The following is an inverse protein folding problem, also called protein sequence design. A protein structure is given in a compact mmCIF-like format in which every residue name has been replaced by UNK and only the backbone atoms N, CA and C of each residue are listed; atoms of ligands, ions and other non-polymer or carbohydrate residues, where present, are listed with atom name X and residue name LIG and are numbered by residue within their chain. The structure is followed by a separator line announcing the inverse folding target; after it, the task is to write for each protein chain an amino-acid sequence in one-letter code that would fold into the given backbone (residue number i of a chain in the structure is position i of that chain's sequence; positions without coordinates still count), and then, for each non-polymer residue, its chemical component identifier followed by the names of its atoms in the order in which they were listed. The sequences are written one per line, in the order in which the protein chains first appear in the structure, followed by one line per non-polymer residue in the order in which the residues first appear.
data_IF_857528944091
#
_entry.id   IF_857528944091
#
_cell.length_a   1.000
_cell.length_b   1.000
_cell.length_c   1.000
_cell.angle_alpha   90.00
_cell.angle_beta   90.00
_cell.angle_gamma   90.00
#
_symmetry.space_group_name_H-M   'P 1'
#
loop_
_entity.id
_entity.type
_entity.pdbx_description
1 polymer ?
#
# COMPACT_ATOMS: atom_id res chain seq x y z
N UNK A 1 -14.47 -20.29 -13.21
CA UNK A 1 -13.89 -20.25 -12.27
C UNK A 1 -13.35 -18.82 -12.31
N UNK A 2 -13.88 -18.21 -11.01
CA UNK A 2 -13.56 -16.32 -10.87
C UNK A 2 -12.24 -15.71 -10.84
N UNK A 3 -12.17 -15.22 -11.94
CA UNK A 3 -11.05 -14.63 -12.05
C UNK A 3 -10.42 -13.17 -11.25
N UNK A 4 -11.22 -12.71 -10.13
CA UNK A 4 -11.71 -12.18 -9.20
C UNK A 4 -11.39 -12.77 -8.27
N UNK A 5 -10.81 -13.93 -8.10
CA UNK A 5 -10.23 -14.69 -6.71
C UNK A 5 -8.71 -14.42 -6.64
N UNK A 6 -8.26 -14.54 -8.25
CA UNK A 6 -6.79 -14.65 -8.29
C UNK A 6 -6.62 -13.22 -8.50
N UNK A 7 -7.28 -11.75 -8.79
CA UNK A 7 -7.00 -10.59 -8.39
C UNK A 7 -6.76 -10.32 -6.81
N UNK A 8 -8.01 -11.13 -6.35
CA UNK A 8 -7.92 -10.71 -4.57
C UNK A 8 -6.74 -11.44 -3.97
N UNK A 9 -5.65 -11.59 -4.13
CA UNK A 9 -5.26 -12.77 -3.65
C UNK A 9 -3.81 -11.82 -2.61
N UNK A 10 -3.44 -12.15 -1.64
CA UNK A 10 -2.43 -11.46 -1.22
C UNK A 10 -1.17 -11.19 -1.87
N UNK A 11 -0.33 -9.99 -1.59
CA UNK A 11 0.85 -10.23 -2.61
C UNK A 11 2.08 -9.58 -1.20
N UNK A 12 3.14 -9.30 -1.62
CA UNK A 12 4.41 -9.13 -0.83
C UNK A 12 4.14 -7.08 -0.58
N UNK A 13 4.11 -6.84 0.41
CA UNK A 13 4.21 -5.47 0.60
C UNK A 13 4.65 -4.77 1.62
N UNK A 14 4.77 -3.55 1.70
CA UNK A 14 5.26 -2.66 2.40
C UNK A 14 5.00 -1.89 3.52
N UNK A 15 5.94 -1.34 4.06
CA UNK A 15 5.11 -0.25 5.14
C UNK A 15 5.66 0.81 4.74
N UNK A 16 4.78 1.98 5.12
CA UNK A 16 5.35 3.40 5.12
C UNK A 16 5.03 4.48 6.33
N UNK A 17 5.64 5.45 6.38
CA UNK A 17 4.82 6.44 7.33
C UNK A 17 4.20 6.99 6.95
N UNK A 18 2.86 7.00 7.62
CA UNK A 18 2.06 7.80 7.19
C UNK A 18 1.59 9.13 8.14
N UNK A 19 1.70 9.42 9.36
CA UNK A 19 1.92 10.20 10.08
C UNK A 19 2.59 10.27 11.57
N UNK A 20 2.94 11.58 11.71
CA UNK A 20 2.92 11.70 13.71
C UNK A 20 2.41 12.22 13.80
N UNK A 21 1.81 11.53 15.43
CA UNK A 21 0.97 12.14 16.44
C UNK A 21 1.70 11.97 17.38
N UNK A 22 2.22 13.17 17.89
CA UNK A 22 2.69 12.92 19.17
C UNK A 22 3.73 12.70 18.86
N UNK A 23 4.36 11.30 20.42
CA UNK A 23 5.55 10.52 20.07
C UNK A 23 5.15 9.26 19.60
N UNK A 24 4.26 9.03 18.27
CA UNK A 24 4.39 8.00 17.98
C UNK A 24 4.03 8.37 16.57
N UNK A 25 4.98 7.51 15.87
CA UNK A 25 4.76 7.11 14.19
C UNK A 25 3.64 6.12 13.90
N UNK A 26 2.71 6.73 13.08
CA UNK A 26 2.06 5.92 12.50
C UNK A 26 1.83 5.02 11.14
N UNK A 27 2.48 4.25 10.62
CA UNK A 27 2.70 3.28 9.92
C UNK A 27 1.62 2.75 9.49
N UNK A 28 1.69 2.48 8.00
CA UNK A 28 0.75 1.81 6.81
C UNK A 28 1.35 0.85 5.67
N UNK A 29 0.28 -0.22 5.81
CA UNK A 29 1.10 -0.95 4.77
C UNK A 29 0.67 -0.37 3.26
N UNK A 30 1.21 -0.98 2.61
CA UNK A 30 1.62 -0.40 1.10
C UNK A 30 1.67 -1.54 -0.57
N UNK A 31 1.49 -1.01 -1.15
CA UNK A 31 1.55 -1.72 -2.44
C UNK A 31 1.23 -0.43 -3.34
N UNK A 32 2.68 -0.63 -4.42
CA UNK A 32 3.17 0.39 -5.04
C UNK A 32 1.93 0.17 -6.72
N UNK A 33 2.00 1.40 -7.77
CA UNK A 33 1.49 0.99 -9.05
C UNK A 33 1.81 -0.34 -9.55
N UNK A 34 3.58 -0.37 -9.55
CA UNK A 34 3.88 -1.53 -10.39
C UNK A 34 3.06 -2.87 -9.79
N UNK A 35 3.10 -3.12 -8.66
CA UNK A 35 2.86 -4.20 -8.44
C UNK A 35 1.22 -4.60 -8.71
N UNK A 36 0.76 -3.78 -9.16
CA UNK A 36 -1.08 -3.65 -9.28
C UNK A 36 -0.73 -4.14 -10.93
N UNK A 37 0.27 -3.42 -11.45
CA UNK A 37 0.41 -3.44 -13.17
C UNK A 37 0.86 -5.07 -13.47
N UNK A 38 1.73 -5.92 -11.97
CA UNK A 38 2.28 -7.10 -12.55
C UNK A 38 1.21 -8.05 -11.79
N UNK A 39 0.57 -7.91 -11.14
CA UNK A 39 -0.82 -8.71 -10.79
C UNK A 39 -1.84 -8.80 -12.42
N UNK A 40 -2.28 -7.50 -13.35
CA UNK A 40 -2.89 -7.74 -13.76
C UNK A 40 -2.28 -8.29 -15.02
N UNK A 41 -1.04 -7.79 -15.50
CA UNK A 41 -0.30 -8.49 -16.69
C UNK A 41 -0.66 -10.41 -15.58
N UNK A 42 -0.14 -10.38 -14.80
CA UNK A 42 -0.16 -12.13 -14.42
C UNK A 42 -1.27 -12.39 -14.82
N UNK A 43 -2.64 -12.24 -14.47
CA UNK A 43 -3.92 -12.97 -14.35
C UNK A 43 -4.50 -12.26 -16.41
N UNK A 44 -4.39 -11.27 -16.52
CA UNK A 44 -5.22 -11.10 -18.10
C UNK A 44 -4.07 -10.48 -19.13
N UNK A 45 -2.48 -11.00 -18.73
CA UNK A 45 -1.91 -10.56 -20.22
C UNK A 45 -2.00 -9.34 -20.43
N UNK A 46 -2.21 -9.27 -21.90
CA UNK A 46 -2.54 -8.39 -22.58
C UNK A 46 -3.99 -7.40 -22.53
N UNK A 47 -4.86 -8.51 -21.82
CA UNK A 47 -6.03 -8.54 -21.39
C UNK A 47 -6.70 -7.30 -20.71
N UNK A 48 -5.86 -6.10 -20.90
CA UNK A 48 -6.21 -5.33 -19.64
C UNK A 48 -6.15 -3.83 -20.25
N UNK A 49 -6.53 -2.53 -19.70
CA UNK A 49 -5.96 -1.78 -20.15
C UNK A 49 -6.49 -0.43 -19.25
N UNK A 50 -5.67 0.59 -19.39
CA UNK A 50 -6.17 1.46 -18.07
C UNK A 50 -6.46 3.00 -18.78
N UNK A 51 -7.39 4.28 -18.46
CA UNK A 51 -7.81 5.18 -18.88
C UNK A 51 -7.66 6.18 -17.59
N UNK A 52 -7.47 7.65 -17.81
CA UNK A 52 -7.34 8.18 -17.50
C UNK A 52 -8.54 9.58 -17.69
N UNK A 53 -9.05 10.01 -16.76
CA UNK A 53 -10.36 11.20 -17.37
C UNK A 53 -10.56 11.87 -15.83
N UNK A 54 -11.35 13.47 -16.38
CA UNK A 54 -11.49 14.46 -15.47
C UNK A 54 -13.14 14.32 -15.54
N UNK A 55 -13.27 14.37 -14.20
CA UNK A 55 -14.96 14.83 -14.20
C UNK A 55 -14.93 15.54 -12.89
N UNK A 56 -16.04 16.67 -12.95
CA UNK A 56 -16.02 17.14 -11.45
C UNK A 56 -14.58 17.89 -11.08
N UNK A 57 -13.77 18.10 -11.81
CA UNK A 57 -12.74 18.48 -11.27
C UNK A 57 -11.71 17.71 -10.88
N UNK A 58 -12.08 16.05 -10.38
CA UNK A 58 -11.12 15.20 -10.06
C UNK A 58 -10.83 14.34 -11.43
N UNK A 59 -9.82 13.62 -11.02
CA UNK A 59 -9.16 12.80 -11.77
C UNK A 59 -9.30 11.38 -11.43
N UNK A 60 -10.24 11.14 -12.57
CA UNK A 60 -10.30 9.26 -12.38
C UNK A 60 -9.43 8.23 -13.36
N UNK A 61 -9.10 7.18 -12.53
CA UNK A 61 -8.79 6.42 -13.15
C UNK A 61 -9.70 5.24 -13.90
N UNK A 62 -10.04 4.36 -14.94
CA UNK A 62 -10.33 2.95 -15.09
C UNK A 62 -9.77 2.29 -15.63
N UNK A 63 -9.75 1.33 -14.85
CA UNK A 63 -9.16 -0.07 -15.19
C UNK A 63 -10.31 -0.97 -15.95
N UNK A 64 -10.26 -1.27 -17.31
CA UNK A 64 -10.79 -2.26 -18.03
C UNK A 64 -10.26 -3.35 -18.29
N UNK A 65 -11.55 -4.75 -18.51
CA UNK A 65 -10.75 -6.08 -18.68
C UNK A 65 -11.63 -6.63 -19.79
N UNK A 66 -11.00 -6.95 -20.43
CA UNK A 66 -11.67 -8.41 -21.31
C UNK A 66 -11.94 -9.16 -20.43
N UNK A 67 -13.51 -9.61 -20.38
CA UNK A 67 -14.10 -10.59 -19.75
C UNK A 67 -14.18 -12.31 -20.53
N UNK A 68 -14.98 -11.63 -22.15
CA UNK A 68 -14.67 -12.36 -22.94
C UNK A 68 -14.42 -11.29 -24.57
N UNK A 69 -14.09 -12.39 -25.09
CA UNK A 69 -13.76 -11.57 -26.92
C UNK A 69 -14.59 -10.32 -27.15
N UNK A 70 -13.57 -9.60 -27.00
CA UNK A 70 -14.47 -8.09 -27.49
C UNK A 70 -15.18 -7.19 -26.59
N UNK A 71 -14.99 -8.20 -25.42
CA UNK A 71 -15.97 -7.61 -24.43
C UNK A 71 -15.55 -7.30 -23.21
N UNK A 72 -15.60 -5.75 -23.04
CA UNK A 72 -14.89 -5.27 -21.89
C UNK A 72 -15.58 -4.26 -20.45
N UNK A 73 -15.16 -4.96 -19.45
CA UNK A 73 -15.75 -4.00 -18.34
C UNK A 73 -15.16 -3.54 -17.11
N UNK A 74 -15.41 -1.92 -17.39
CA UNK A 74 -14.38 -1.01 -16.80
C UNK A 74 -14.82 -0.96 -15.09
N UNK A 75 -14.30 -0.44 -14.19
CA UNK A 75 -14.11 0.02 -12.69
C UNK A 75 -13.29 1.58 -12.68
N UNK A 76 -13.94 2.55 -12.06
CA UNK A 76 -13.01 3.31 -12.00
C UNK A 76 -13.11 3.94 -10.63
N UNK A 77 -12.36 4.89 -9.91
CA UNK A 77 -12.24 5.18 -9.07
C UNK A 77 -11.33 6.68 -9.14
N UNK A 78 -11.30 7.44 -8.05
CA UNK A 78 -10.84 8.56 -8.13
C UNK A 78 -9.95 8.38 -6.93
N UNK A 79 -8.45 9.46 -7.20
CA UNK A 79 -7.31 9.66 -6.04
C UNK A 79 -7.62 10.70 -4.81
N UNK A 80 -7.19 11.01 -3.99
CA UNK A 80 -7.26 11.73 -3.16
C UNK A 80 -6.34 12.82 -3.23
N UNK A 81 -6.63 14.11 -3.08
CA UNK A 81 -5.76 15.18 -3.00
C UNK A 81 -4.58 14.93 -2.18
N UNK A 82 -3.03 14.48 -2.33
CA UNK A 82 -2.06 14.96 -1.51
C UNK A 82 -1.59 16.16 -1.80
N UNK A 83 -1.13 16.90 -0.62
CA UNK A 83 -1.00 17.97 -0.88
C UNK A 83 0.76 18.24 -1.65
N UNK A 84 1.17 16.75 -1.81
CA UNK A 84 2.48 17.06 -2.65
C UNK A 84 2.76 16.42 -3.71
N UNK A 85 3.06 17.17 -4.33
CA UNK A 85 3.41 16.50 -6.21
C UNK A 85 1.73 16.47 -6.47
N UNK A 86 1.30 16.88 -6.98
CA UNK A 86 -0.43 17.20 -6.81
C UNK A 86 -0.91 16.05 -8.38
N UNK A 87 -0.06 16.01 -9.01
CA UNK A 87 -0.23 15.81 -10.63
C UNK A 87 0.14 13.95 -10.31
N UNK A 88 1.54 13.72 -10.68
CA UNK A 88 2.18 12.33 -10.32
C UNK A 88 1.54 11.75 -9.03
N UNK A 89 0.96 11.99 -8.03
CA UNK A 89 0.29 11.61 -6.67
C UNK A 89 -1.28 10.84 -7.02
N UNK A 90 -1.91 11.82 -7.65
CA UNK A 90 -3.19 11.59 -8.18
C UNK A 90 -3.61 10.61 -9.14
N UNK A 91 -2.53 10.12 -10.18
CA UNK A 91 -2.70 9.50 -11.12
C UNK A 91 -2.51 7.88 -10.76
N UNK A 92 -1.15 7.85 -9.92
CA UNK A 92 -1.09 6.60 -8.37
C UNK A 92 -1.93 6.19 -7.94
N UNK A 93 -2.30 7.20 -7.09
CA UNK A 93 -3.45 6.79 -6.53
C UNK A 93 -4.98 6.58 -7.04
N UNK A 94 -5.24 7.20 -8.24
CA UNK A 94 -6.26 6.67 -8.45
C UNK A 94 -6.51 5.68 -9.36
N UNK A 95 -5.12 4.57 -9.98
CA UNK A 95 -5.05 3.89 -10.17
C UNK A 95 -5.01 2.52 -9.53
N UNK A 96 -4.07 2.49 -8.09
CA UNK A 96 -4.85 1.83 -6.95
C UNK A 96 -5.87 2.09 -6.40
N UNK A 97 -6.63 2.68 -6.52
CA UNK A 97 -8.05 3.13 -6.18
C UNK A 97 -8.76 2.39 -6.96
N UNK A 98 -8.81 2.52 -8.31
CA UNK A 98 -9.39 1.69 -9.11
C UNK A 98 -8.53 0.33 -9.00
N UNK A 99 -7.93 -0.09 -8.93
CA UNK A 99 -7.43 -1.40 -8.52
C UNK A 99 -8.10 -2.34 -7.74
N UNK A 100 -8.41 -1.69 -6.44
CA UNK A 100 -8.97 -2.38 -5.13
C UNK A 100 -10.34 -2.41 -5.91
N UNK A 101 -11.00 -1.64 -6.59
CA UNK A 101 -12.69 -1.96 -7.11
C UNK A 101 -12.73 -3.49 -7.79
N UNK A 102 -11.38 -3.55 -8.47
CA UNK A 102 -10.91 -5.39 -8.71
C UNK A 102 -10.81 -6.46 -7.93
N UNK A 103 -10.35 -5.46 -6.76
CA UNK A 103 -10.02 -6.54 -5.33
C UNK A 103 -8.58 -6.52 -5.32
N UNK A 104 -7.86 -5.82 -6.31
CA UNK A 104 -5.99 -5.93 -6.38
C UNK A 104 -5.85 -5.14 -5.01
N UNK A 105 -4.97 -5.18 -4.13
CA UNK A 105 -4.61 -4.68 -3.22
C UNK A 105 -5.68 -4.43 -1.84
N UNK A 106 -7.17 -5.09 -1.92
CA UNK A 106 -8.45 -5.48 -1.12
C UNK A 106 -7.62 -5.39 0.45
N UNK A 107 -6.82 -6.70 0.40
CA UNK A 107 -6.46 -7.03 2.01
C UNK A 107 -5.62 -5.90 2.84
N UNK A 108 -5.08 -4.86 1.85
CA UNK A 108 -4.49 -4.03 2.77
C UNK A 108 -5.36 -3.27 3.62
N UNK A 109 -6.29 -2.81 3.65
CA UNK A 109 -7.11 -2.58 3.94
C UNK A 109 -8.15 -3.49 5.44
N UNK A 110 -7.64 -4.89 5.68
CA UNK A 110 -7.66 -5.61 7.23
C UNK A 110 -6.37 -5.68 8.05
N UNK A 111 -5.19 -4.98 7.01
CA UNK A 111 -4.31 -5.04 7.50
C UNK A 111 -4.01 -3.79 9.10
N UNK A 112 -4.44 -4.21 10.52
CA UNK A 112 -3.78 -3.28 11.89
C UNK A 112 -2.64 -2.29 11.21
N UNK A 113 -3.05 -1.20 11.69
CA UNK A 113 -1.85 0.49 11.37
C UNK A 113 -1.02 -0.36 12.47
N UNK A 114 0.45 0.01 12.39
CA UNK A 114 1.43 -0.40 13.65
C UNK A 114 1.63 1.15 13.62
N UNK A 115 2.14 1.09 15.38
CA UNK A 115 2.74 2.25 15.82
C UNK A 115 4.00 2.30 16.43
N UNK A 116 5.05 3.11 15.96
CA UNK A 116 6.73 3.18 16.56
C UNK A 116 6.37 3.97 17.25
N UNK A 117 7.25 4.24 18.03
CA UNK A 117 8.00 5.20 18.65
C UNK A 117 8.77 5.87 18.00
N UNK A 118 9.19 7.07 18.58
CA UNK A 118 9.79 8.22 17.31
C UNK A 118 11.14 8.70 18.11
N UNK A 119 12.09 9.05 16.97
CA UNK A 119 12.95 9.71 17.52
C UNK A 119 13.52 10.62 17.15
N UNK A 120 14.14 12.11 17.09
CA UNK A 120 14.53 13.20 16.33
C UNK A 120 15.71 13.72 15.79
N UNK A 121 16.13 13.88 14.68
CA UNK A 121 16.87 13.97 13.82
C UNK A 121 16.55 15.38 12.96
N UNK A 122 17.78 16.70 13.40
CA UNK A 122 17.82 17.79 12.75
C UNK A 122 15.89 18.34 13.11
N UNK A 123 15.70 18.38 14.11
CA UNK A 123 14.30 18.88 14.37
C UNK A 123 12.98 18.13 14.31
N UNK A 124 13.03 17.12 13.33
CA UNK A 124 12.00 16.18 12.58
C UNK A 124 11.94 14.55 13.75
N UNK A 125 11.04 14.66 13.68
CA UNK A 125 10.52 13.26 14.62
C UNK A 125 10.62 12.37 13.05
N UNK A 126 11.06 10.52 13.76
CA UNK A 126 11.30 9.81 12.93
C UNK A 126 10.78 8.36 13.51
N UNK A 127 10.45 7.26 13.04
CA UNK A 127 9.91 5.89 13.41
C UNK A 127 11.44 5.82 14.00
N UNK A 128 11.35 4.54 14.91
CA UNK A 128 12.60 4.27 15.50
C UNK A 128 12.49 2.89 15.75
N UNK A 129 13.78 2.26 15.88
CA UNK A 129 13.79 0.96 16.11
C UNK A 129 13.58 1.16 18.21
N UNK A 130 12.71 -0.10 18.51
CA UNK A 130 12.64 -0.05 20.04
C UNK A 130 12.15 -1.79 19.97
N UNK A 131 12.24 -1.68 21.69
CA UNK A 131 11.84 -2.91 22.22
C UNK A 131 12.97 -4.23 21.32
N UNK A 132 13.71 -4.24 20.71
CA UNK A 132 14.58 -5.48 20.57
C UNK A 132 15.64 -5.52 21.76
N UNK A 133 15.41 -4.93 22.65
CA UNK A 133 16.98 -5.42 23.42
C UNK A 133 18.61 -5.43 23.03
N UNK A 134 18.79 -4.64 21.92
CA UNK A 134 19.60 -4.79 21.54
C UNK A 134 20.47 -3.61 21.36
N UNK A 135 21.40 -3.30 20.62
CA UNK A 135 21.94 -1.95 20.59
C UNK A 135 21.63 -1.31 19.17
N UNK A 136 20.48 -2.11 18.62
CA UNK A 136 20.10 -1.42 17.54
C UNK A 136 18.40 -0.26 18.00
N UNK A 137 18.10 -0.82 19.02
CA UNK A 137 17.24 0.22 19.66
C UNK A 137 17.96 1.63 19.68
N UNK A 138 16.97 2.57 19.37
CA UNK A 138 17.09 4.50 19.04
C UNK A 138 17.43 4.47 17.77
N UNK A 139 17.54 3.22 16.71
CA UNK A 139 18.05 3.58 15.19
C UNK A 139 16.88 4.23 14.55
N UNK A 140 17.21 5.44 13.94
CA UNK A 140 16.32 6.13 13.03
C UNK A 140 16.08 5.35 11.92
N UNK A 141 14.62 5.58 11.81
CA UNK A 141 14.15 4.47 9.92
C UNK A 141 13.82 5.32 9.00
N UNK A 142 15.13 5.91 7.93
CA UNK A 142 14.83 6.49 7.94
C UNK A 142 13.66 6.30 6.23
N UNK A 143 14.07 5.01 5.72
CA UNK A 143 13.79 4.35 4.08
C UNK A 143 12.45 3.38 4.67
N UNK A 144 11.86 3.09 3.33
CA UNK A 144 10.86 2.56 3.56
C UNK A 144 11.45 0.80 3.40
N UNK A 145 12.33 0.28 3.35
CA UNK A 145 12.95 -0.77 3.99
C UNK A 145 13.21 -1.19 4.76
N UNK A 146 13.90 -0.52 5.44
CA UNK A 146 14.22 -0.49 7.08
C UNK A 146 13.20 -0.45 8.02
N UNK A 147 12.29 0.76 7.63
CA UNK A 147 10.61 0.87 8.21
C UNK A 147 10.12 -0.72 8.01
N UNK A 148 9.65 -1.19 7.07
CA UNK A 148 9.18 -2.54 6.56
C UNK A 148 9.87 -4.18 7.24
N UNK A 149 11.08 -3.77 7.01
CA UNK A 149 12.12 -4.80 7.66
C UNK A 149 12.12 -4.46 9.16
N UNK A 150 11.92 -3.77 10.12
CA UNK A 150 11.84 -3.68 11.58
C UNK A 150 10.14 -4.12 11.72
N UNK A 151 9.19 -3.09 11.13
CA UNK A 151 8.13 -3.56 11.20
C UNK A 151 7.68 -5.11 11.21
N UNK A 152 7.68 -5.88 10.16
CA UNK A 152 7.69 -7.56 9.75
C UNK A 152 8.29 -8.66 11.08
N UNK A 153 9.83 -7.94 11.64
CA UNK A 153 10.24 -8.51 12.46
C UNK A 153 9.48 -8.42 13.94
N UNK A 154 8.58 -7.27 14.13
CA UNK A 154 7.62 -7.00 15.53
C UNK A 154 6.61 -7.86 15.44
N UNK A 155 6.06 -8.02 14.19
CA UNK A 155 4.98 -8.63 13.59
C UNK A 155 5.37 -10.13 14.43
N UNK A 156 6.36 -10.94 13.61
CA UNK A 156 6.91 -11.86 13.43
C UNK A 156 6.44 -12.62 15.48
N UNK A 157 7.51 -11.16 16.06
CA UNK A 157 7.63 -11.67 17.42
C UNK A 157 6.31 -11.36 18.19
N UNK A 158 5.29 -10.72 17.55
CA UNK A 158 4.07 -10.71 18.26
C UNK A 158 3.55 -12.61 18.08
N UNK A 159 3.08 -12.88 16.62
CA UNK A 159 3.02 -14.00 16.47
C UNK A 159 3.53 -15.22 17.17
N UNK A 160 4.66 -15.16 17.47
CA UNK A 160 5.47 -16.54 17.60
C UNK A 160 4.82 -16.50 19.18
N UNK A 161 4.72 -15.27 20.49
CA UNK A 161 4.12 -15.41 21.24
C UNK A 161 2.65 -15.99 21.57
N UNK A 162 1.80 -15.26 20.61
CA UNK A 162 0.54 -15.69 20.83
C UNK A 162 0.50 -17.53 20.96
N UNK A 163 1.43 -17.63 19.40
CA UNK A 163 1.50 -19.05 19.22
C UNK A 163 2.12 -20.32 20.56
N UNK A 164 2.41 -19.90 21.79
CA UNK A 164 3.08 -20.56 22.51
C UNK A 164 2.22 -20.37 23.60
N UNK A 165 0.96 -19.22 23.69
CA UNK A 165 -0.17 -19.49 24.72
C UNK A 165 -1.30 -20.41 24.81
#
# INVERSE_FOLDING_TARGET
MSVLKELKKEMPYKWRLQSIRGNKAICVAYIDARDVQDRLDEVYGDRWQCKYYQADGLLFCAIGIEVTPNEWVWRSDTGSESNVEKEKGHASDAFKRAAVMWGIGRFLYRLEIQELETGEYKGKKYPKVSGTGTSKDGKLLFSSNDLTNFINWKIEQTNSVDSQS
#
